data_IF_706722687431
#
_entry.id   IF_706722687431
#
_cell.length_a   1.000
_cell.length_b   1.000
_cell.length_c   1.000
_cell.angle_alpha   90.00
_cell.angle_beta   90.00
_cell.angle_gamma   90.00
#
_symmetry.space_group_name_H-M   'P 1'
#
loop_
_entity.id
_entity.type
_entity.pdbx_description
1 polymer ?
#
# COMPACT_ATOMS: atom_id res chain seq x y z
N UNK A 1 -20.34 2.79 -16.51
CA UNK A 1 -20.35 1.42 -15.30
C UNK A 1 -20.46 2.70 -14.64
N UNK A 2 -21.71 2.69 -13.93
CA UNK A 2 -21.88 3.42 -12.25
C UNK A 2 -21.74 2.53 -11.34
N UNK A 3 -20.34 2.57 -10.37
CA UNK A 3 -20.94 1.65 -9.54
C UNK A 3 -22.06 2.69 -8.49
N UNK A 4 -22.74 2.80 -8.38
CA UNK A 4 -23.81 2.89 -7.23
C UNK A 4 -23.63 2.06 -6.25
N UNK A 5 -22.55 1.44 -5.63
CA UNK A 5 -23.02 1.15 -4.58
C UNK A 5 -23.36 2.05 -3.16
N UNK A 6 -24.67 1.81 -2.31
CA UNK A 6 -24.98 2.74 -1.92
C UNK A 6 -23.95 2.45 -0.65
N UNK A 7 -23.16 3.19 -0.47
CA UNK A 7 -22.78 2.90 1.04
C UNK A 7 -23.43 2.93 2.10
N UNK A 8 -24.06 1.76 2.63
CA UNK A 8 -25.08 1.70 3.48
C UNK A 8 -24.79 2.60 4.85
N UNK A 9 -25.35 3.75 5.05
CA UNK A 9 -25.24 4.71 6.02
C UNK A 9 -26.37 3.41 6.89
N UNK A 10 -25.69 2.51 7.73
CA UNK A 10 -26.25 2.24 8.62
C UNK A 10 -26.84 3.06 9.63
N UNK A 11 -27.68 4.24 9.64
CA UNK A 11 -27.74 5.29 10.93
C UNK A 11 -28.97 4.49 11.11
N UNK A 12 -29.28 3.77 11.79
CA UNK A 12 -30.12 2.35 13.09
C UNK A 12 -29.48 1.59 13.31
N UNK A 13 -29.38 1.67 14.83
CA UNK A 13 -28.58 0.54 15.51
C UNK A 13 -29.50 -0.29 15.58
N UNK A 14 -29.63 -1.58 14.66
CA UNK A 14 -29.64 -2.86 14.82
C UNK A 14 -28.48 -3.68 15.23
N UNK A 15 -29.08 -4.30 15.86
CA UNK A 15 -27.97 -5.37 16.68
C UNK A 15 -27.63 -6.28 15.44
N UNK A 16 -25.64 -6.13 15.46
CA UNK A 16 -25.00 -7.33 14.20
C UNK A 16 -25.61 -8.44 14.70
N UNK A 17 -25.35 -9.09 13.63
CA UNK A 17 -25.72 -10.60 13.73
C UNK A 17 -24.49 -11.30 14.63
N UNK A 18 -24.81 -12.53 15.24
CA UNK A 18 -23.83 -13.24 16.11
C UNK A 18 -23.39 -14.21 14.62
N UNK A 19 -22.47 -13.95 13.44
CA UNK A 19 -22.14 -15.07 12.53
C UNK A 19 -20.51 -14.27 12.41
N UNK A 20 -19.71 -15.65 12.55
CA UNK A 20 -18.19 -15.33 12.69
C UNK A 20 -17.63 -15.38 11.44
N UNK A 21 -17.93 -13.90 10.61
CA UNK A 21 -17.35 -13.36 9.33
C UNK A 21 -15.91 -12.62 9.46
N UNK A 22 -14.89 -13.04 9.81
CA UNK A 22 -13.93 -12.55 10.65
C UNK A 22 -13.43 -11.23 9.51
N UNK A 23 -13.13 -10.03 9.75
CA UNK A 23 -12.62 -9.56 9.07
C UNK A 23 -11.42 -8.26 9.69
N UNK A 24 -10.12 -7.94 9.24
CA UNK A 24 -9.04 -7.39 9.43
C UNK A 24 -9.23 -5.89 8.92
N UNK A 25 -9.27 -4.96 10.34
CA UNK A 25 -9.42 -3.84 9.91
C UNK A 25 -7.79 -3.45 9.80
N UNK A 26 -7.94 -1.81 8.95
CA UNK A 26 -6.68 -0.77 9.09
C UNK A 26 -6.01 -0.80 10.33
N UNK A 27 -6.70 -0.62 10.98
CA UNK A 27 -5.85 -0.44 12.83
C UNK A 27 -5.42 -2.16 13.42
N UNK A 28 -5.38 -2.95 12.76
CA UNK A 28 -4.69 -4.27 13.06
C UNK A 28 -5.61 -4.90 13.85
N UNK A 29 -6.50 -4.38 13.99
CA UNK A 29 -7.80 -5.39 15.05
C UNK A 29 -8.62 -6.26 13.90
N UNK A 30 -8.61 -7.52 14.46
CA UNK A 30 -9.75 -8.17 14.07
C UNK A 30 -11.44 -8.24 14.43
N UNK A 31 -11.75 -8.11 13.35
CA UNK A 31 -13.59 -8.30 13.81
C UNK A 31 -14.24 -9.26 14.01
N UNK A 32 -14.98 -9.37 14.60
CA UNK A 32 -16.48 -10.85 14.27
C UNK A 32 -16.58 -10.74 12.95
N UNK A 33 -17.25 -10.07 12.68
CA UNK A 33 -18.12 -9.44 11.37
C UNK A 33 -17.97 -8.27 11.13
N UNK A 34 -18.50 -7.92 9.63
CA UNK A 34 -18.32 -6.81 9.09
C UNK A 34 -19.15 -5.77 9.71
N UNK A 35 -20.10 -5.70 10.06
CA UNK A 35 -21.14 -5.04 10.93
C UNK A 35 -19.96 -4.66 12.19
N UNK A 36 -19.85 -5.60 12.99
CA UNK A 36 -18.68 -5.07 14.35
C UNK A 36 -18.12 -4.29 13.77
N UNK A 37 -17.33 -4.56 12.84
CA UNK A 37 -16.53 -3.32 12.34
C UNK A 37 -16.86 -1.94 11.87
N UNK A 38 -17.64 -2.02 11.12
CA UNK A 38 -18.82 -1.02 10.79
C UNK A 38 -18.96 0.04 12.11
N UNK A 39 -19.83 -1.16 13.19
CA UNK A 39 -20.02 0.04 14.55
C UNK A 39 -18.73 0.48 14.92
N UNK A 40 -17.40 -0.22 15.24
CA UNK A 40 -16.37 0.33 15.65
C UNK A 40 -16.26 1.48 14.53
N UNK A 41 -16.35 1.65 13.79
CA UNK A 41 -15.83 2.22 12.54
C UNK A 41 -14.78 2.42 12.23
N UNK A 42 -14.46 1.03 11.77
CA UNK A 42 -13.15 0.19 11.56
C UNK A 42 -13.09 0.46 9.92
N UNK A 43 -12.12 0.87 9.14
CA UNK A 43 -11.77 0.49 8.04
C UNK A 43 -11.60 -0.62 7.50
N UNK A 44 -12.17 -1.42 6.51
CA UNK A 44 -11.86 -2.86 6.25
C UNK A 44 -10.59 -3.15 5.32
N UNK A 45 -9.67 -3.64 5.33
CA UNK A 45 -8.64 -3.82 4.49
C UNK A 45 -8.86 -5.17 4.01
N UNK A 46 -9.11 -6.31 4.53
CA UNK A 46 -8.85 -7.87 4.04
C UNK A 46 -10.30 -8.22 5.09
N UNK A 47 -10.36 -9.36 3.93
CA UNK A 47 -11.32 -10.87 4.89
C UNK A 47 -10.31 -11.58 5.54
N UNK A 48 -11.04 -12.47 6.68
CA UNK A 48 -10.54 -13.17 7.33
C UNK A 48 -9.80 -12.33 8.99
N UNK A 49 -9.51 -13.01 9.33
CA UNK A 49 -8.60 -12.66 10.53
C UNK A 49 -7.61 -11.93 10.38
N UNK A 50 -6.61 -10.91 11.33
CA UNK A 50 -6.06 -9.90 11.05
C UNK A 50 -4.58 -11.12 11.22
N UNK A 51 -3.53 -10.82 10.29
CA UNK A 51 -2.58 -12.26 10.54
C UNK A 51 -1.97 -11.63 12.13
N UNK A 52 -1.98 -12.83 13.01
CA UNK A 52 -1.72 -12.30 14.44
C UNK A 52 -0.32 -13.49 14.41
N UNK A 53 0.47 -13.85 13.81
CA UNK A 53 1.60 -14.07 13.42
C UNK A 53 2.11 -13.88 12.45
N UNK A 54 2.91 -12.82 12.08
CA UNK A 54 3.65 -12.04 11.07
C UNK A 54 4.91 -12.89 11.17
N UNK A 55 5.52 -14.11 11.18
CA UNK A 55 6.46 -15.06 10.23
C UNK A 55 7.20 -14.26 9.66
N UNK A 56 7.85 -13.47 9.33
CA UNK A 56 8.75 -12.27 8.35
C UNK A 56 10.40 -12.61 9.09
N UNK A 57 10.96 -12.93 7.40
CA UNK A 57 12.47 -12.96 8.19
C UNK A 57 12.83 -11.76 8.49
N UNK A 58 13.61 -11.57 9.85
CA UNK A 58 14.42 -10.52 9.88
C UNK A 58 15.61 -9.88 9.53
N UNK A 59 15.62 -9.70 7.87
CA UNK A 59 16.08 -9.16 6.89
C UNK A 59 15.83 -7.37 7.17
N UNK A 60 16.67 -6.70 7.22
CA UNK A 60 16.65 -5.08 7.51
C UNK A 60 16.62 -5.10 6.06
N UNK A 61 15.69 -4.49 5.08
CA UNK A 61 15.39 -4.57 3.77
C UNK A 61 14.29 -3.47 3.44
N UNK A 62 14.60 -2.01 3.68
CA UNK A 62 13.38 -1.18 4.51
C UNK A 62 12.45 -0.87 3.20
N UNK A 63 11.02 -0.79 3.36
CA UNK A 63 10.46 0.07 2.23
C UNK A 63 9.79 0.98 2.99
N UNK A 64 9.30 2.08 2.00
CA UNK A 64 8.22 2.82 2.54
C UNK A 64 6.79 2.98 2.17
N UNK A 65 5.70 2.62 3.07
CA UNK A 65 4.61 2.55 2.44
C UNK A 65 3.81 3.40 1.90
N UNK A 66 2.64 3.04 1.20
CA UNK A 66 1.85 4.60 0.70
C UNK A 66 1.12 5.16 2.08
N UNK A 67 1.45 4.64 3.35
CA UNK A 67 0.74 5.38 4.58
C UNK A 67 1.80 5.98 4.58
N UNK A 68 2.93 6.08 4.41
CA UNK A 68 4.02 7.45 4.41
C UNK A 68 4.93 6.52 5.68
N UNK A 69 4.44 5.43 5.90
CA UNK A 69 5.40 5.11 7.44
C UNK A 69 6.95 3.90 6.49
N UNK A 70 7.57 3.97 7.41
CA UNK A 70 9.01 2.61 7.45
C UNK A 70 8.83 1.44 7.66
N UNK A 71 8.58 0.85 7.09
CA UNK A 71 8.85 -0.57 7.38
C UNK A 71 10.06 -1.60 6.84
N UNK A 72 10.47 -2.10 8.28
CA UNK A 72 11.61 -2.95 8.49
C UNK A 72 12.14 -3.76 6.76
N UNK A 73 10.72 -4.70 6.74
CA UNK A 73 10.59 -5.18 5.10
C UNK A 73 9.46 -5.11 4.60
N UNK A 74 9.52 -5.42 3.26
CA UNK A 74 7.69 -5.99 2.65
C UNK A 74 6.91 -7.07 3.46
N UNK A 75 7.92 -7.79 4.14
CA UNK A 75 6.63 -8.45 4.64
C UNK A 75 5.90 -8.19 6.12
N UNK A 76 6.94 -7.21 6.50
CA UNK A 76 6.28 -6.96 7.53
C UNK A 76 5.60 -5.78 7.23
N UNK A 77 5.70 -5.06 5.92
CA UNK A 77 5.11 -3.99 5.37
C UNK A 77 3.61 -4.62 5.17
N UNK A 78 3.43 -5.95 4.55
CA UNK A 78 2.16 -6.13 4.40
C UNK A 78 1.72 -6.97 5.43
N UNK A 79 2.35 -7.58 6.46
CA UNK A 79 1.83 -8.64 7.72
C UNK A 79 1.34 -7.40 8.40
N UNK A 80 2.20 -6.92 9.04
CA UNK A 80 1.04 -6.12 9.99
C UNK A 80 0.39 -4.74 9.78
N UNK A 81 0.21 -4.11 8.48
CA UNK A 81 -0.43 -2.83 8.15
C UNK A 81 -1.27 -3.64 6.91
N UNK A 82 -0.93 -4.58 5.96
CA UNK A 82 -1.40 -4.90 4.71
C UNK A 82 -0.89 -3.52 3.66
N UNK A 83 0.25 -3.66 3.39
CA UNK A 83 0.80 -2.27 2.89
C UNK A 83 1.58 -3.34 1.82
N UNK A 84 1.09 -3.45 0.51
CA UNK A 84 1.67 -3.66 -0.66
C UNK A 84 2.05 -2.69 -1.84
N UNK A 85 1.44 -1.82 -1.28
CA UNK A 85 2.25 -0.66 -2.55
C UNK A 85 3.11 0.31 -1.35
N UNK A 86 4.29 0.30 -1.85
CA UNK A 86 5.76 0.71 -1.30
C UNK A 86 6.62 0.93 -2.33
N UNK A 87 7.52 1.92 -1.79
CA UNK A 87 8.93 2.24 -2.73
C UNK A 87 9.90 1.49 -1.53
N UNK A 88 10.85 0.81 -2.35
CA UNK A 88 12.31 0.32 -1.69
C UNK A 88 13.03 1.77 -1.64
N UNK A 89 13.54 1.42 0.11
CA UNK A 89 14.02 2.09 0.95
C UNK A 89 13.23 2.61 2.35
N UNK A 90 13.74 3.78 3.31
CA UNK A 90 13.27 4.28 4.10
C UNK A 90 11.98 5.41 3.49
N UNK A 91 11.40 6.00 4.29
CA UNK A 91 10.81 7.15 4.06
C UNK A 91 11.52 8.32 4.52
N UNK A 92 11.05 9.21 3.42
CA UNK A 92 12.34 10.56 3.68
C UNK A 92 11.59 11.56 4.45
N UNK A 93 12.24 12.12 6.12
CA UNK A 93 11.05 12.60 6.49
C UNK A 93 11.67 14.48 6.41
N UNK A 94 11.17 14.98 5.49
CA UNK A 94 11.38 16.19 5.13
C UNK A 94 12.41 16.41 4.09
N UNK A 95 11.64 16.09 2.54
CA UNK A 95 12.85 16.88 1.72
C UNK A 95 12.63 16.15 0.64
N UNK A 96 11.99 16.75 -0.56
CA UNK A 96 11.93 16.96 -2.17
C UNK A 96 12.08 15.52 -2.79
N UNK A 97 11.43 15.27 -3.96
CA UNK A 97 11.93 14.80 -5.54
C UNK A 97 12.47 13.18 -5.43
N UNK A 98 11.32 12.46 -6.03
CA UNK A 98 11.30 11.04 -6.36
C UNK A 98 12.43 11.74 -7.76
N UNK A 99 13.46 12.00 -7.72
CA UNK A 99 13.99 11.42 -8.93
C UNK A 99 13.86 10.00 -9.66
N UNK A 100 12.49 10.03 -10.48
CA UNK A 100 12.06 8.81 -11.51
C UNK A 100 13.47 9.21 -12.58
N UNK A 101 14.18 8.03 -12.20
CA UNK A 101 15.34 7.64 -13.92
C UNK A 101 16.76 8.12 -13.29
N UNK A 102 17.96 7.69 -12.91
CA UNK A 102 18.87 7.67 -13.56
C UNK A 102 19.07 7.56 -15.30
N UNK A 103 18.65 9.11 -16.28
CA UNK A 103 19.18 9.19 -17.06
C UNK A 103 20.80 8.06 -17.27
N UNK A 104 20.66 7.63 -17.67
CA UNK A 104 22.08 7.21 -17.57
C UNK A 104 22.88 8.18 -18.77
N UNK A 105 23.82 8.95 -18.04
CA UNK A 105 24.49 10.02 -19.03
C UNK A 105 25.68 9.46 -19.87
N UNK A 106 25.50 8.37 -20.11
CA UNK A 106 26.64 7.85 -20.35
C UNK A 106 26.92 8.58 -22.51
N UNK A 107 28.61 8.49 -22.52
CA UNK A 107 29.10 9.40 -23.42
C UNK A 107 28.68 8.49 -24.65
N UNK A 108 28.02 7.51 -24.72
CA UNK A 108 26.87 7.35 -25.54
C UNK A 108 25.75 7.80 -26.13
N UNK A 109 25.05 8.54 -24.90
CA UNK A 109 23.96 9.20 -24.76
C UNK A 109 24.20 11.14 -25.15
N UNK A 110 25.51 10.67 -24.90
CA UNK A 110 25.68 12.76 -25.43
C UNK A 110 26.21 12.20 -26.72
N UNK A 111 26.36 11.96 -27.30
CA UNK A 111 26.77 11.73 -28.58
C UNK A 111 25.72 11.48 -29.20
N UNK A 112 24.86 10.93 -29.26
CA UNK A 112 23.77 10.68 -29.95
C UNK A 112 22.57 11.73 -29.99
N UNK A 113 22.96 12.71 -29.01
CA UNK A 113 21.90 13.78 -29.00
C UNK A 113 22.61 14.77 -29.54
N UNK A 114 23.75 15.25 -30.20
CA UNK A 114 24.64 16.01 -30.83
C UNK A 114 24.66 16.25 -32.11
N UNK A 115 24.10 15.01 -32.86
CA UNK A 115 24.05 14.54 -33.99
C UNK A 115 22.93 15.22 -34.90
N UNK A 116 22.28 15.70 -35.87
CA UNK A 116 21.62 16.51 -36.01
C UNK A 116 20.75 15.00 -36.74
N UNK A 117 19.34 15.75 -36.51
CA UNK A 117 18.48 14.95 -36.47
C UNK A 117 18.07 14.08 -38.11
N UNK A 118 18.67 14.71 -38.75
CA UNK A 118 18.98 13.99 -40.34
C UNK A 118 19.33 12.30 -40.39
N UNK A 119 20.35 12.00 -40.02
CA UNK A 119 21.02 10.73 -39.95
C UNK A 119 19.92 9.87 -39.15
N UNK A 120 19.11 10.07 -38.27
CA UNK A 120 18.58 8.79 -37.49
C UNK A 120 17.21 8.32 -38.46
N UNK A 121 17.23 8.58 -39.35
CA UNK A 121 16.11 8.29 -40.50
C UNK A 121 16.12 7.73 -41.57
N UNK A 122 16.91 6.79 -41.66
CA UNK A 122 17.04 5.91 -43.12
C UNK A 122 17.22 4.75 -43.01
#
# INVERSE_FOLDING_TARGET
MNHEGECLRYTTVSPCPDVYEPVCGADGMTYYNPCKAVQAKARIISNGECPRNCVCPDHYRPVCGSDGVTYPNRCVAGCINGIYDFQVGECQEGGEEKAKGTHSNSLLDQILNSLPIDIIRS
#
